data_IF_429047649159
#
_entry.id   IF_429047649159
#
_cell.length_a   1.000
_cell.length_b   1.000
_cell.length_c   1.000
_cell.angle_alpha   90.00
_cell.angle_beta   90.00
_cell.angle_gamma   90.00
#
_symmetry.space_group_name_H-M   'P 1'
#
loop_
_entity.id
_entity.type
_entity.pdbx_description
1 polymer ?
#
# COMPACT_ATOMS: atom_id res chain seq x y z
N UNK A 1 4.97 20.97 -0.96
CA UNK A 1 3.62 20.43 -0.19
C UNK A 1 4.06 19.55 0.66
N UNK A 2 4.07 19.49 1.96
CA UNK A 2 5.23 18.63 3.05
C UNK A 2 3.74 17.50 3.59
N UNK A 3 4.03 16.33 3.73
CA UNK A 3 2.83 14.79 4.49
C UNK A 3 3.13 15.92 5.96
N UNK A 4 1.89 15.66 6.51
CA UNK A 4 1.76 16.05 7.54
C UNK A 4 1.94 14.44 8.33
N UNK A 5 2.67 14.20 9.78
CA UNK A 5 3.15 12.97 10.06
C UNK A 5 1.97 12.71 11.67
N UNK A 6 1.14 13.58 11.36
CA UNK A 6 0.45 13.66 12.54
C UNK A 6 -0.88 12.91 12.43
N UNK A 7 -1.30 13.21 10.69
CA UNK A 7 -2.35 11.76 9.88
C UNK A 7 -1.80 10.49 9.39
N UNK A 8 -2.48 9.53 8.93
CA UNK A 8 -2.73 8.88 8.42
C UNK A 8 -2.26 9.41 6.62
N UNK A 9 -1.70 8.21 6.18
CA UNK A 9 -1.47 8.97 4.72
C UNK A 9 -1.81 7.54 3.93
N UNK A 10 -2.26 7.70 2.31
CA UNK A 10 -3.34 6.30 1.55
C UNK A 10 -1.68 6.24 0.56
N UNK A 11 -2.01 4.73 0.40
CA UNK A 11 -0.06 4.16 -0.43
C UNK A 11 -0.74 3.44 -1.69
N UNK A 12 -0.95 3.82 -2.87
CA UNK A 12 -0.90 2.50 -3.95
C UNK A 12 0.25 2.62 -4.83
N UNK A 13 0.03 1.34 -5.78
CA UNK A 13 0.98 1.20 -6.62
C UNK A 13 1.15 2.16 -7.78
N UNK A 14 2.00 2.62 -8.35
CA UNK A 14 2.20 2.81 -9.28
C UNK A 14 2.73 2.05 -10.72
N UNK A 15 1.84 1.58 -11.35
CA UNK A 15 1.99 0.62 -11.90
C UNK A 15 3.39 1.31 -13.31
N UNK A 16 3.21 2.57 -13.88
CA UNK A 16 3.76 3.32 -14.59
C UNK A 16 5.58 3.56 -13.84
N UNK A 17 5.41 3.43 -13.05
CA UNK A 17 7.41 3.77 -12.39
C UNK A 17 7.24 2.89 -11.84
N UNK A 18 6.91 1.46 -11.55
CA UNK A 18 7.58 0.28 -10.58
C UNK A 18 7.10 0.49 -9.02
N UNK A 19 6.87 1.81 -8.74
CA UNK A 19 7.25 2.30 -7.59
C UNK A 19 5.84 2.40 -6.67
N UNK A 20 5.77 3.36 -5.91
CA UNK A 20 4.34 3.96 -5.15
C UNK A 20 4.22 5.28 -4.94
N UNK A 21 2.80 5.61 -5.02
CA UNK A 21 2.59 6.82 -4.51
C UNK A 21 1.59 7.18 -3.15
N UNK A 22 2.48 8.23 -2.44
CA UNK A 22 1.84 8.40 -1.19
C UNK A 22 1.05 9.67 -1.43
N UNK A 23 0.00 9.35 -0.76
CA UNK A 23 -1.17 10.57 -0.84
C UNK A 23 -1.88 10.93 0.68
N UNK A 24 -2.21 11.76 0.62
CA UNK A 24 -2.57 12.61 1.81
C UNK A 24 -3.59 13.94 1.37
N UNK A 25 -4.98 13.87 2.08
CA UNK A 25 -5.63 15.07 1.66
C UNK A 25 -6.30 15.05 0.19
N UNK A 26 -6.51 14.29 -0.47
CA UNK A 26 -7.02 13.61 -1.68
C UNK A 26 -5.98 13.90 -3.04
N UNK A 27 -4.19 14.53 -2.24
CA UNK A 27 -3.75 14.81 -3.27
C UNK A 27 -2.22 14.20 -3.11
N UNK A 28 -1.53 13.73 -4.49
CA UNK A 28 -0.25 12.69 -4.20
C UNK A 28 0.79 13.79 -3.33
N UNK A 29 1.57 13.30 -2.36
CA UNK A 29 2.47 14.27 -1.53
C UNK A 29 3.98 13.37 -2.19
N UNK A 30 4.20 12.22 -2.56
CA UNK A 30 5.40 11.94 -2.55
C UNK A 30 5.24 10.36 -3.16
N UNK A 31 6.51 10.13 -4.41
CA UNK A 31 6.64 9.20 -4.98
C UNK A 31 7.60 8.66 -4.40
N UNK A 32 7.21 7.15 -3.69
CA UNK A 32 8.17 6.62 -3.19
C UNK A 32 8.69 4.99 -3.44
N UNK A 33 10.03 4.56 -3.66
CA UNK A 33 10.26 3.29 -3.67
C UNK A 33 10.15 2.09 -2.88
N UNK A 34 10.48 2.90 -1.49
CA UNK A 34 10.37 1.69 -0.29
C UNK A 34 9.29 2.78 0.68
N UNK A 35 8.39 2.18 1.07
CA UNK A 35 7.84 3.01 2.53
C UNK A 35 7.64 1.81 3.85
N UNK A 36 7.43 2.57 5.33
CA UNK A 36 7.18 1.83 6.32
C UNK A 36 6.29 2.64 6.67
N UNK A 37 4.81 1.73 6.75
CA UNK A 37 3.96 1.99 7.71
C UNK A 37 3.63 1.43 9.26
N UNK A 38 3.38 2.44 10.11
CA UNK A 38 2.72 1.31 11.28
C UNK A 38 0.60 1.73 11.30
N UNK A 39 0.52 0.84 11.81
CA UNK A 39 -0.91 1.00 12.37
C UNK A 39 -2.04 0.77 11.04
N UNK A 40 -1.57 -0.03 9.99
CA UNK A 40 -1.49 0.05 8.84
C UNK A 40 -3.22 -0.73 8.77
N UNK A 41 -4.16 -0.14 7.51
CA UNK A 41 -5.75 -0.83 7.21
C UNK A 41 -5.29 -0.77 5.70
N UNK A 42 -5.62 -2.27 5.14
CA UNK A 42 -5.66 -2.44 3.81
C UNK A 42 -7.52 -2.11 3.11
N UNK A 43 -7.08 -1.49 2.33
CA UNK A 43 -8.90 -0.43 1.81
C UNK A 43 -8.59 -1.08 0.33
N UNK A 44 -9.84 -1.49 -0.05
CA UNK A 44 -10.38 -1.86 -1.29
C UNK A 44 -11.89 -1.23 -1.35
N UNK A 45 -11.87 -0.05 -2.23
CA UNK A 45 -13.41 0.31 -2.81
C UNK A 45 -13.98 -0.21 -3.61
N UNK A 46 -15.09 -0.82 -3.09
CA UNK A 46 -16.01 -2.00 -3.84
C UNK A 46 -16.41 -0.84 -5.09
N UNK A 47 -16.89 0.13 -4.84
CA UNK A 47 -17.01 1.03 -5.88
C UNK A 47 -16.41 1.49 -7.18
N UNK A 48 -15.38 1.39 -6.65
CA UNK A 48 -13.97 1.84 -7.77
C UNK A 48 -13.31 0.32 -7.93
N UNK A 49 -14.03 -1.21 -7.52
CA UNK A 49 -13.29 -2.39 -8.06
C UNK A 49 -14.80 -2.35 -8.74
N UNK A 50 -15.59 -2.57 -9.05
CA UNK A 50 -16.68 -2.68 -9.46
C UNK A 50 -16.79 -2.05 -10.57
N UNK A 51 -16.45 -0.23 -10.86
CA UNK A 51 -16.11 -0.17 -12.52
C UNK A 51 -14.98 -0.23 -12.67
N UNK A 52 -14.22 -0.81 -12.61
CA UNK A 52 -12.82 -0.98 -12.94
C UNK A 52 -13.15 -2.32 -13.96
N UNK A 53 -14.06 -3.34 -12.86
CA UNK A 53 -14.77 -4.32 -13.82
C UNK A 53 -15.37 -4.55 -15.19
N UNK A 54 -16.52 -3.37 -14.87
CA UNK A 54 -17.43 -2.90 -15.92
C UNK A 54 -16.57 -2.50 -17.36
N UNK A 55 -16.11 -1.46 -16.99
CA UNK A 55 -15.49 -0.67 -17.42
C UNK A 55 -14.06 -0.72 -18.50
N UNK A 56 -13.67 -1.97 -17.87
CA UNK A 56 -12.24 -2.48 -18.16
C UNK A 56 -11.20 -1.22 -17.99
N UNK A 57 -11.12 -0.19 -17.22
CA UNK A 57 -10.68 0.82 -17.15
C UNK A 57 -9.79 0.81 -16.06
N UNK A 58 -8.25 0.57 -16.11
CA UNK A 58 -7.50 1.45 -14.69
C UNK A 58 -8.23 2.49 -13.38
N UNK A 59 -9.06 1.55 -12.59
CA UNK A 59 -9.18 2.23 -11.32
C UNK A 59 -8.20 2.68 -10.39
N UNK A 60 -7.94 3.61 -9.31
CA UNK A 60 -7.31 3.28 -8.07
C UNK A 60 -8.23 3.04 -7.36
N UNK A 61 -8.50 1.94 -6.70
CA UNK A 61 -9.63 1.41 -5.66
C UNK A 61 -8.65 0.87 -4.50
N UNK A 62 -7.45 0.47 -4.50
CA UNK A 62 -7.05 -0.12 -3.64
C UNK A 62 -5.61 0.22 -3.15
N UNK A 63 -5.64 0.44 -0.98
CA UNK A 63 -5.13 1.18 -0.71
C UNK A 63 -4.38 0.59 0.40
N UNK A 64 -3.20 0.64 0.72
CA UNK A 64 -2.57 0.79 2.51
C UNK A 64 -2.65 2.07 3.36
N UNK A 65 -3.52 2.32 4.28
CA UNK A 65 -3.71 3.49 4.92
C UNK A 65 -2.57 3.52 6.24
N UNK A 66 -2.09 3.96 6.41
CA UNK A 66 -1.26 4.38 8.06
C UNK A 66 -0.76 5.26 8.53
N UNK A 67 0.15 5.38 9.66
CA UNK A 67 1.05 6.05 9.49
C UNK A 67 2.12 6.20 9.17
N UNK A 68 2.83 7.24 8.56
CA UNK A 68 4.20 7.08 7.50
C UNK A 68 4.84 7.39 8.57
N UNK A 69 6.43 5.90 8.78
CA UNK A 69 7.47 5.81 9.36
C UNK A 69 8.61 6.21 8.65
N UNK A 70 8.61 5.95 7.33
CA UNK A 70 9.90 6.01 6.31
C UNK A 70 9.51 5.77 5.08
N UNK A 71 10.12 6.49 4.23
CA UNK A 71 10.19 6.59 2.85
C UNK A 71 11.09 6.62 2.22
N UNK A 72 11.45 5.63 0.74
CA UNK A 72 12.67 6.47 0.34
C UNK A 72 11.92 7.02 -1.19
N UNK A 73 12.54 7.77 -1.57
CA UNK A 73 12.54 8.52 -2.93
C UNK A 73 13.55 7.33 -4.00
N UNK A 74 12.54 7.36 -5.30
CA UNK A 74 13.04 6.48 -6.15
C UNK A 74 14.06 6.01 -6.60
N UNK A 75 14.82 7.88 -6.75
CA UNK A 75 16.26 7.58 -6.72
C UNK A 75 17.38 8.13 -6.14
N UNK A 76 16.64 7.29 -5.03
CA UNK A 76 17.23 7.42 -3.40
C UNK A 76 18.06 5.80 -3.01
N UNK A 77 19.78 6.12 -2.86
CA UNK A 77 20.47 5.22 -2.45
C UNK A 77 20.48 4.48 -1.61
N UNK A 78 19.60 5.18 -0.28
CA UNK A 78 19.42 5.06 0.83
C UNK A 78 18.31 3.43 1.00
N UNK A 79 18.35 2.41 1.82
CA UNK A 79 17.76 1.67 2.47
C UNK A 79 17.14 1.30 3.53
N UNK A 80 15.55 1.14 3.51
CA UNK A 80 14.49 1.20 4.19
C UNK A 80 15.11 -0.52 4.89
N UNK A 81 15.33 -1.06 5.85
CA UNK A 81 15.68 -2.47 6.35
C UNK A 81 14.44 -3.08 6.10
N UNK A 82 14.36 -4.64 6.01
CA UNK A 82 13.23 -5.33 5.13
C UNK A 82 12.42 -5.38 6.92
N UNK A 83 10.94 -5.62 6.37
CA UNK A 83 10.11 -6.00 7.34
C UNK A 83 10.41 -7.43 7.45
N UNK A 84 11.07 -8.24 8.43
CA UNK A 84 10.68 -9.94 8.30
C UNK A 84 8.90 -10.16 8.72
N UNK A 85 8.35 -10.90 8.04
CA UNK A 85 6.80 -10.67 7.93
C UNK A 85 5.86 -11.87 6.82
N UNK A 86 4.42 -11.52 7.28
CA UNK A 86 3.76 -12.51 5.32
C UNK A 86 3.87 -11.33 4.56
N UNK A 87 3.70 -12.04 3.85
CA UNK A 87 2.82 -11.11 2.08
C UNK A 87 1.68 -10.88 1.98
N UNK A 88 0.91 -9.64 2.26
CA UNK A 88 0.05 -9.28 1.30
C UNK A 88 -0.07 -9.26 0.36
N UNK A 89 -1.58 -10.14 -0.45
CA UNK A 89 -1.97 -9.79 -1.62
C UNK A 89 -3.01 -9.52 -1.60
N UNK A 90 -3.57 -8.36 -3.29
CA UNK A 90 -4.60 -8.53 -3.93
C UNK A 90 -4.91 -8.43 -5.60
N UNK A 91 -6.00 -9.40 -5.65
CA UNK A 91 -6.23 -9.58 -7.03
C UNK A 91 -7.61 -9.18 -7.42
N UNK A 92 -8.35 -7.81 -7.83
CA UNK A 92 -9.20 -7.55 -8.18
C UNK A 92 -10.89 -8.76 -8.86
N UNK A 93 -9.58 -9.56 -9.78
CA UNK A 93 -10.95 -10.58 -10.16
C UNK A 93 -11.06 -11.76 -9.21
N UNK A 94 -10.44 -12.15 -8.30
CA UNK A 94 -10.32 -12.84 -7.65
C UNK A 94 -11.06 -12.48 -5.79
N UNK A 95 -10.89 -11.27 -5.39
CA UNK A 95 -10.88 -10.81 -3.86
C UNK A 95 -11.53 -9.79 -4.18
N UNK A 96 -12.62 -9.60 -2.80
CA UNK A 96 -12.89 -8.05 -2.30
C UNK A 96 -12.32 -7.35 -1.64
N UNK A 97 -11.10 -7.80 -0.86
CA UNK A 97 -10.11 -7.55 -0.01
C UNK A 97 -8.67 -7.73 -0.34
N UNK A 98 -7.56 -7.42 0.19
CA UNK A 98 -6.27 -7.75 0.38
C UNK A 98 -6.69 -9.13 1.00
N UNK A 99 -5.37 -10.46 1.23
CA UNK A 99 -5.52 -11.20 1.75
C UNK A 99 -3.60 -11.47 2.01
N UNK A 100 -3.93 -12.16 2.58
CA UNK A 100 -2.61 -13.39 3.09
C UNK A 100 -2.53 -13.79 1.76
N UNK A 101 -0.98 -14.08 1.47
CA UNK A 101 -0.53 -14.66 0.16
C UNK A 101 -0.61 -16.07 0.10
N UNK A 102 -0.58 -16.87 1.40
CA UNK A 102 -0.37 -18.08 1.88
C UNK A 102 -1.42 -18.92 1.92
N UNK A 103 -2.47 -18.20 2.81
CA UNK A 103 -3.74 -18.64 3.10
C UNK A 103 -5.20 -18.44 2.89
N UNK A 104 -4.70 -17.02 1.64
CA UNK A 104 -5.87 -16.60 1.16
C UNK A 104 -7.31 -15.61 2.41
N UNK A 105 -6.59 -15.95 3.35
CA UNK A 105 -7.61 -14.99 4.28
C UNK A 105 -7.41 -13.57 4.47
N UNK A 106 -8.50 -13.00 4.68
CA UNK A 106 -8.80 -11.67 4.40
C UNK A 106 -8.30 -10.94 5.29
N UNK A 107 -7.27 -10.19 4.77
CA UNK A 107 -6.32 -9.34 5.70
C UNK A 107 -6.76 -7.83 5.69
N UNK A 108 -7.13 -6.89 6.76
CA UNK A 108 -7.61 -6.19 6.73
C UNK A 108 -6.67 -5.02 7.47
N UNK A 109 -5.97 -5.27 8.69
CA UNK A 109 -4.83 -4.33 9.65
C UNK A 109 -3.85 -5.59 9.83
N UNK A 110 -2.74 -4.48 9.89
CA UNK A 110 -1.78 -5.03 10.83
C UNK A 110 -0.70 -3.78 11.38
N UNK A 111 -0.29 -4.56 12.38
CA UNK A 111 0.50 -3.17 13.01
C UNK A 111 1.65 -2.59 12.55
N UNK A 112 2.06 -3.75 11.69
CA UNK A 112 3.70 -3.17 10.62
C UNK A 112 3.05 -2.87 9.55
N UNK A 113 3.71 -2.51 8.07
CA UNK A 113 3.56 -2.78 6.45
C UNK A 113 4.58 -2.24 6.15
N UNK A 114 5.63 -2.75 5.53
CA UNK A 114 6.74 -2.38 4.21
C UNK A 114 5.78 -2.64 3.09
N UNK A 115 5.93 -1.91 1.98
CA UNK A 115 5.96 -1.51 0.43
C UNK A 115 7.32 -1.61 0.06
N UNK A 116 8.14 -2.44 -0.98
CA UNK A 116 8.92 -2.48 -1.57
C UNK A 116 8.82 -2.81 -3.26
N UNK A 117 9.74 -2.72 -4.21
CA UNK A 117 10.07 -4.05 -5.23
C UNK A 117 9.60 -5.55 -4.97
N UNK A 118 9.73 -6.19 -3.60
CA UNK A 118 8.86 -7.27 -3.18
C UNK A 118 7.89 -7.63 -3.04
N UNK A 119 6.98 -5.98 -3.06
CA UNK A 119 5.38 -6.54 -3.05
C UNK A 119 5.06 -5.69 -1.50
N UNK A 120 4.05 -6.17 -0.74
CA UNK A 120 3.42 -5.64 0.92
C UNK A 120 3.85 -6.29 1.46
N UNK A 121 4.50 -6.58 2.27
CA UNK A 121 5.08 -7.14 3.79
C UNK A 121 4.16 -6.82 4.67
N UNK A 122 3.43 -7.60 5.74
CA UNK A 122 3.24 -7.24 7.06
C UNK A 122 3.45 -8.12 8.35
N UNK A 123 3.42 -7.20 9.06
CA UNK A 123 4.06 -8.10 10.45
C UNK A 123 3.26 -7.57 11.60
N UNK A 124 2.99 -8.68 12.68
CA UNK A 124 2.67 -7.92 14.06
C UNK A 124 3.63 -7.81 14.98
N UNK A 125 4.34 -8.21 14.35
CA UNK A 125 5.95 -8.06 15.56
C UNK A 125 6.63 -6.41 15.51
N UNK A 126 6.83 -5.46 16.36
CA UNK A 126 7.18 -4.42 16.25
C UNK A 126 9.01 -4.74 16.41
#
# INVERSE_FOLDING_TARGET
MAIDLSKPVRVFKNPKLGCYNIMQGGLIKATAQRIRLCDAEFLVRESGRQRMLRENRRTIHAYVQGRLVDYTHPDDTQTISHLPGRSATYNPYRFSSFVDRETETPLLRAPWVQLDEHGVTYSDAA
#
